data_IF_071621940849
#
_entry.id   IF_071621940849
#
_cell.length_a   1.000
_cell.length_b   1.000
_cell.length_c   1.000
_cell.angle_alpha   90.00
_cell.angle_beta   90.00
_cell.angle_gamma   90.00
#
_symmetry.space_group_name_H-M   'P 1'
#
loop_
_entity.id
_entity.type
_entity.pdbx_description
1 polymer ?
#
# COMPACT_ATOMS: atom_id res chain seq x y z
N UNK A 1 -60.85 -21.43 45.92
CA UNK A 1 -59.35 -21.69 46.98
C UNK A 1 -58.42 -22.16 45.66
N UNK A 2 -57.38 -21.06 46.28
CA UNK A 2 -56.15 -20.71 45.44
C UNK A 2 -55.74 -20.58 44.14
N UNK A 3 -55.32 -19.49 43.12
CA UNK A 3 -54.47 -19.47 42.34
C UNK A 3 -53.24 -19.08 43.06
N UNK A 4 -52.36 -19.41 42.25
CA UNK A 4 -50.68 -19.45 43.39
C UNK A 4 -50.20 -18.11 41.71
N UNK A 5 -49.82 -17.21 42.82
CA UNK A 5 -49.28 -15.85 42.00
C UNK A 5 -47.36 -15.91 41.95
N UNK A 6 -47.34 -16.76 40.56
CA UNK A 6 -46.15 -16.37 40.25
C UNK A 6 -45.50 -14.87 40.12
N UNK A 7 -44.30 -14.88 41.28
CA UNK A 7 -43.08 -13.50 41.14
C UNK A 7 -42.33 -13.64 39.71
N UNK A 8 -42.21 -12.32 39.50
CA UNK A 8 -40.95 -12.35 38.03
C UNK A 8 -40.00 -11.82 39.39
N UNK A 9 -38.90 -12.02 39.35
CA UNK A 9 -37.84 -11.89 39.85
C UNK A 9 -36.90 -12.71 38.88
N UNK A 10 -36.11 -12.05 38.08
CA UNK A 10 -34.97 -12.08 37.39
C UNK A 10 -34.55 -11.15 36.36
N UNK A 11 -34.62 -9.71 36.17
CA UNK A 11 -34.30 -8.32 35.24
C UNK A 11 -32.81 -7.88 36.02
N UNK A 12 -32.78 -7.83 37.05
CA UNK A 12 -31.98 -7.28 37.92
C UNK A 12 -29.91 -7.62 38.01
N UNK A 13 -29.97 -8.86 37.77
CA UNK A 13 -29.14 -9.44 38.03
C UNK A 13 -28.06 -9.69 36.93
N UNK A 14 -27.93 -9.13 35.57
CA UNK A 14 -27.28 -9.52 34.38
C UNK A 14 -26.46 -7.91 34.21
N UNK A 15 -25.39 -7.95 33.64
CA UNK A 15 -24.46 -6.63 33.76
C UNK A 15 -25.26 -5.45 32.18
N UNK A 16 -24.81 -4.78 32.21
CA UNK A 16 -25.49 -3.44 31.15
C UNK A 16 -24.68 -4.24 30.19
N UNK A 17 -25.14 -3.97 28.62
CA UNK A 17 -23.79 -4.08 27.72
C UNK A 17 -23.44 -2.60 27.27
N UNK A 18 -21.70 -2.87 26.79
CA UNK A 18 -21.34 -1.49 27.26
C UNK A 18 -21.80 -0.42 26.01
N UNK A 19 -22.92 -0.70 24.98
CA UNK A 19 -23.53 0.22 24.23
C UNK A 19 -24.83 0.21 24.70
N UNK A 20 -25.16 0.30 25.96
CA UNK A 20 -26.52 0.67 26.11
C UNK A 20 -27.59 0.00 25.29
N UNK A 21 -28.48 0.92 24.88
CA UNK A 21 -29.60 0.93 23.72
C UNK A 21 -28.81 0.77 22.58
N UNK A 22 -28.00 1.15 21.78
CA UNK A 22 -27.36 1.78 20.40
C UNK A 22 -26.48 0.00 20.32
N UNK A 23 -26.75 -0.95 20.94
CA UNK A 23 -25.63 -2.15 20.80
C UNK A 23 -26.52 -2.58 19.36
N UNK A 24 -25.60 -2.89 18.42
CA UNK A 24 -26.07 -3.38 16.94
C UNK A 24 -26.32 -5.38 16.92
N UNK A 25 -25.53 -5.52 18.45
CA UNK A 25 -25.24 -6.82 18.29
C UNK A 25 -26.91 -8.14 18.73
N UNK A 26 -27.27 -8.62 17.45
CA UNK A 26 -28.51 -9.16 17.76
C UNK A 26 -27.99 -10.80 18.18
N UNK A 27 -26.92 -11.33 18.09
CA UNK A 27 -26.71 -12.71 18.86
C UNK A 27 -27.73 -13.40 19.85
N UNK A 28 -28.19 -14.21 19.69
CA UNK A 28 -28.81 -15.07 20.66
C UNK A 28 -28.13 -15.15 22.06
N UNK A 29 -27.03 -15.44 22.05
CA UNK A 29 -25.77 -15.59 23.09
C UNK A 29 -25.62 -14.02 23.97
N UNK A 30 -25.56 -13.16 22.99
CA UNK A 30 -25.11 -11.70 23.31
C UNK A 30 -26.38 -11.25 24.28
N UNK A 31 -27.82 -11.38 23.54
CA UNK A 31 -28.84 -11.31 24.70
C UNK A 31 -29.23 -12.19 26.01
N UNK A 32 -28.66 -13.25 26.33
CA UNK A 32 -28.58 -13.82 27.16
C UNK A 32 -27.90 -13.51 28.51
N UNK A 33 -26.77 -12.82 27.74
CA UNK A 33 -25.57 -12.55 29.02
C UNK A 33 -25.56 -11.09 28.98
N UNK A 34 -26.20 -10.36 28.54
CA UNK A 34 -26.24 -8.37 28.39
C UNK A 34 -27.69 -8.24 28.47
N UNK A 35 -27.96 -6.82 29.45
CA UNK A 35 -29.05 -6.35 29.20
C UNK A 35 -28.65 -4.86 28.60
N UNK A 36 -29.79 -4.19 27.93
CA UNK A 36 -30.20 -3.31 26.99
C UNK A 36 -31.19 -2.21 27.73
N UNK A 37 -31.03 -1.37 28.26
CA UNK A 37 -31.69 -0.66 29.16
C UNK A 37 -32.04 0.08 27.92
N UNK A 38 -33.87 0.45 27.35
CA UNK A 38 -34.31 1.25 26.46
C UNK A 38 -34.88 0.73 25.39
N UNK A 39 -34.91 -0.65 25.15
CA UNK A 39 -35.71 -1.11 23.86
C UNK A 39 -36.74 -2.26 25.24
N UNK A 40 -37.78 -1.54 25.14
CA UNK A 40 -38.71 -3.07 25.89
C UNK A 40 -39.53 -3.39 24.19
N UNK A 41 -39.90 -4.46 24.34
CA UNK A 41 -41.09 -4.93 22.95
C UNK A 41 -42.20 -5.01 23.66
N UNK A 42 -43.33 -4.13 22.39
CA UNK A 42 -44.52 -4.55 22.27
C UNK A 42 -44.43 -3.65 20.63
N UNK A 43 -45.02 -5.17 19.94
CA UNK A 43 -45.59 -5.18 18.77
C UNK A 43 -46.82 -4.80 18.93
N UNK A 44 -47.62 -3.72 17.81
CA UNK A 44 -48.59 -4.01 16.74
C UNK A 44 -49.56 -2.66 16.87
N UNK A 45 -49.56 -1.88 15.60
CA UNK A 45 -50.60 -1.38 14.72
C UNK A 45 -50.82 0.26 14.90
N UNK A 46 -50.54 0.38 13.35
CA UNK A 46 -51.51 1.28 12.37
C UNK A 46 -51.48 2.78 12.71
N UNK A 47 -50.78 3.66 12.09
CA UNK A 47 -51.80 4.41 10.80
C UNK A 47 -51.97 5.93 10.83
N UNK A 48 -51.31 6.71 10.21
CA UNK A 48 -51.96 7.97 9.66
C UNK A 48 -51.17 9.52 9.93
N UNK A 49 -50.61 10.20 9.33
CA UNK A 49 -50.36 11.31 8.53
C UNK A 49 -51.04 12.70 9.01
N UNK A 50 -50.19 13.59 8.15
CA UNK A 50 -50.71 15.08 8.55
C UNK A 50 -49.78 15.96 9.63
N UNK A 51 -49.28 17.31 9.13
CA UNK A 51 -48.98 18.20 8.13
C UNK A 51 -47.51 18.73 8.22
N UNK A 52 -47.34 19.97 7.61
CA UNK A 52 -46.00 20.96 7.33
C UNK A 52 -47.02 21.96 6.97
N UNK A 53 -46.53 23.11 7.59
CA UNK A 53 -45.59 23.92 6.49
C UNK A 53 -44.60 24.83 7.56
N UNK A 54 -43.19 25.40 6.53
CA UNK A 54 -42.41 25.88 5.97
C UNK A 54 -42.08 27.24 7.35
N UNK A 55 -40.30 27.23 7.66
CA UNK A 55 -39.60 28.38 6.72
C UNK A 55 -39.93 29.81 8.09
N UNK A 56 -38.76 30.07 8.86
CA UNK A 56 -38.13 31.31 8.48
C UNK A 56 -36.10 30.96 8.62
N UNK A 57 -35.34 32.17 7.85
CA UNK A 57 -34.08 31.23 7.79
C UNK A 57 -33.52 32.86 8.83
N UNK A 58 -31.81 33.31 8.67
CA UNK A 58 -31.05 33.08 9.55
C UNK A 58 -30.08 33.54 9.79
N UNK A 59 -29.60 33.45 11.17
CA UNK A 59 -28.50 34.00 11.64
C UNK A 59 -26.77 33.69 12.29
N UNK A 60 -25.92 33.82 11.73
CA UNK A 60 -24.13 33.41 12.03
C UNK A 60 -24.37 32.46 13.19
N UNK A 61 -23.13 31.59 12.81
CA UNK A 61 -21.94 31.71 13.87
C UNK A 61 -21.11 30.83 13.04
N UNK A 62 -19.75 31.11 12.66
CA UNK A 62 -18.17 30.41 12.55
C UNK A 62 -18.54 28.46 12.47
N UNK A 63 -17.71 28.83 11.05
CA UNK A 63 -16.84 27.52 10.32
C UNK A 63 -15.80 27.00 10.89
N UNK A 64 -16.03 25.57 11.50
CA UNK A 64 -14.28 24.94 11.37
C UNK A 64 -13.80 24.67 10.29
N UNK A 65 -12.32 24.94 10.44
CA UNK A 65 -11.74 24.67 9.27
C UNK A 65 -11.20 23.15 8.90
N UNK A 66 -11.82 22.87 7.39
CA UNK A 66 -11.11 21.32 6.80
C UNK A 66 -10.40 20.99 6.48
N UNK A 67 -9.50 19.93 5.88
CA UNK A 67 -8.06 19.83 5.68
C UNK A 67 -7.90 20.48 4.22
N UNK A 68 -8.81 20.85 3.26
CA UNK A 68 -8.29 21.50 2.49
C UNK A 68 -7.56 23.04 2.53
N UNK A 69 -7.86 23.40 3.62
CA UNK A 69 -6.55 24.82 4.05
C UNK A 69 -5.07 24.31 4.26
N UNK A 70 -5.15 22.92 4.20
CA UNK A 70 -3.59 22.71 4.41
C UNK A 70 -2.83 22.84 2.79
N UNK A 71 -3.41 22.78 2.18
CA UNK A 71 -2.80 22.50 0.81
C UNK A 71 -3.52 23.52 -0.24
N UNK A 72 -2.30 24.56 -0.46
CA UNK A 72 -2.39 25.89 -0.69
C UNK A 72 -2.71 25.76 -2.67
N UNK A 73 -3.30 26.75 -2.74
CA UNK A 73 -3.44 26.56 -4.37
C UNK A 73 -2.53 27.24 -5.30
N UNK A 74 -2.26 26.72 -6.57
CA UNK A 74 -1.23 27.39 -7.16
C UNK A 74 -2.13 28.73 -7.90
N UNK A 75 -1.31 29.76 -7.78
CA UNK A 75 -1.45 31.14 -7.95
C UNK A 75 -1.80 31.65 -9.63
N UNK A 76 -3.22 32.09 -9.86
CA UNK A 76 -3.12 32.74 -10.99
C UNK A 76 -3.46 31.93 -12.52
N UNK A 77 -4.45 32.25 -13.42
CA UNK A 77 -5.50 33.44 -13.28
C UNK A 77 -6.44 33.31 -14.43
N UNK A 78 -7.67 33.59 -14.80
CA UNK A 78 -8.18 33.91 -16.24
C UNK A 78 -8.91 33.12 -16.35
N UNK A 79 -10.32 32.99 -16.42
CA UNK A 79 -11.55 33.89 -17.16
C UNK A 79 -11.25 33.34 -19.01
N UNK A 80 -12.33 32.57 -19.62
CA UNK A 80 -14.00 32.88 -19.16
C UNK A 80 -14.65 31.45 -19.74
N UNK A 81 -16.08 31.88 -19.02
CA UNK A 81 -17.30 31.61 -20.41
C UNK A 81 -17.57 30.38 -21.09
N UNK A 82 -18.36 29.75 -20.82
CA UNK A 82 -19.37 28.67 -21.84
C UNK A 82 -19.70 29.11 -23.24
N UNK A 83 -19.50 28.19 -24.37
CA UNK A 83 -20.61 27.82 -25.34
C UNK A 83 -20.38 26.80 -26.04
N UNK A 84 -21.05 25.42 -25.79
CA UNK A 84 -21.35 24.58 -27.10
C UNK A 84 -21.41 24.90 -28.64
N UNK A 85 -20.98 25.06 -29.35
CA UNK A 85 -21.02 24.36 -30.94
C UNK A 85 -19.85 23.72 -31.86
N UNK A 86 -20.20 22.88 -32.95
CA UNK A 86 -19.89 22.05 -33.82
C UNK A 86 -19.23 22.78 -34.60
N UNK A 87 -18.63 22.75 -35.56
CA UNK A 87 -18.06 22.87 -37.23
C UNK A 87 -16.19 23.05 -37.83
N UNK A 88 -16.52 22.35 -38.64
CA UNK A 88 -15.62 21.29 -39.84
C UNK A 88 -14.05 22.33 -40.01
N UNK A 89 -13.18 21.83 -40.78
CA UNK A 89 -12.42 22.06 -41.71
C UNK A 89 -11.42 23.22 -41.72
N UNK A 90 -10.21 22.74 -42.46
CA UNK A 90 -9.40 23.14 -42.97
C UNK A 90 -8.27 24.11 -43.21
N UNK A 91 -7.05 23.43 -42.95
CA UNK A 91 -5.81 24.33 -44.03
C UNK A 91 -4.17 24.52 -43.34
N UNK A 92 -3.47 24.33 -44.21
CA UNK A 92 -2.58 24.88 -44.08
C UNK A 92 -1.55 26.28 -44.46
N UNK A 93 -0.59 26.29 -44.14
CA UNK A 93 1.15 26.32 -43.53
C UNK A 93 1.36 27.70 -43.12
N UNK A 94 2.80 27.53 -42.76
CA UNK A 94 4.15 28.51 -43.04
C UNK A 94 3.71 29.96 -42.08
N UNK A 95 4.98 30.65 -41.63
CA UNK A 95 6.31 30.16 -42.31
C UNK A 95 7.27 31.55 -41.02
N UNK A 96 8.49 31.02 -41.02
CA UNK A 96 9.72 31.59 -40.27
C UNK A 96 9.89 32.68 -39.14
N UNK A 97 10.34 32.25 -38.45
CA UNK A 97 12.14 32.80 -38.44
C UNK A 97 11.77 34.95 -37.84
N UNK A 98 12.52 35.49 -36.32
CA UNK A 98 13.88 34.85 -36.78
C UNK A 98 13.97 35.58 -35.01
N UNK A 99 15.05 35.02 -34.39
CA UNK A 99 16.48 35.56 -33.30
C UNK A 99 16.03 37.04 -33.37
N UNK A 100 16.42 37.57 -31.96
CA UNK A 100 17.85 38.00 -31.20
C UNK A 100 18.00 38.04 -29.45
N UNK A 101 18.31 37.55 -28.89
CA UNK A 101 19.55 37.46 -28.75
C UNK A 101 20.33 38.72 -27.73
N UNK A 102 21.37 37.98 -27.06
CA UNK A 102 22.43 38.72 -26.20
C UNK A 102 21.46 39.27 -24.50
N UNK A 103 22.30 38.49 -23.71
CA UNK A 103 23.39 38.58 -22.82
C UNK A 103 23.52 40.23 -21.78
N UNK A 104 23.94 40.64 -20.90
CA UNK A 104 24.50 39.98 -19.73
C UNK A 104 24.08 39.76 -18.49
N UNK A 105 24.84 38.95 -17.42
CA UNK A 105 25.05 39.52 -15.95
C UNK A 105 25.05 40.80 -15.51
N UNK A 106 25.81 41.19 -13.60
CA UNK A 106 26.29 40.44 -13.00
C UNK A 106 26.32 40.98 -11.91
N UNK A 107 26.59 39.78 -11.13
CA UNK A 107 27.03 40.08 -9.51
C UNK A 107 26.18 40.52 -8.32
N UNK A 108 26.75 40.12 -7.29
CA UNK A 108 25.72 39.82 -6.24
C UNK A 108 26.60 41.14 -4.69
N UNK A 109 25.78 41.34 -4.16
CA UNK A 109 26.43 42.28 -2.80
C UNK A 109 25.51 41.42 -1.49
N UNK A 110 26.14 41.03 -0.33
CA UNK A 110 25.60 40.65 1.12
C UNK A 110 25.74 42.07 1.66
N UNK A 111 24.41 42.64 2.82
CA UNK A 111 24.82 42.95 3.94
C UNK A 111 23.59 43.03 5.35
N UNK A 112 24.28 42.43 6.31
CA UNK A 112 23.58 42.49 7.72
C UNK A 112 23.22 43.88 8.44
N UNK A 113 21.57 43.82 8.70
CA UNK A 113 22.00 44.45 10.20
C UNK A 113 20.93 43.86 11.44
N UNK A 114 21.93 44.42 12.37
CA UNK A 114 20.90 43.91 13.50
C UNK A 114 19.96 45.11 14.29
N UNK A 115 18.71 44.97 14.76
CA UNK A 115 18.51 45.01 15.72
C UNK A 115 17.19 44.45 17.03
N UNK A 116 17.93 44.12 18.65
CA UNK A 116 16.78 43.88 19.73
C UNK A 116 15.02 45.34 19.45
N UNK A 117 14.75 45.13 20.52
CA UNK A 117 14.34 44.81 21.66
C UNK A 117 12.30 44.89 21.67
N UNK A 118 12.03 43.91 22.56
CA UNK A 118 11.87 44.06 23.83
C UNK A 118 10.36 43.52 24.64
N UNK A 119 10.67 42.49 25.69
CA UNK A 119 9.43 42.42 26.80
C UNK A 119 7.82 42.44 26.70
N UNK A 120 7.23 41.45 27.45
CA UNK A 120 7.42 40.90 28.53
C UNK A 120 6.32 39.56 28.64
N UNK A 121 6.09 38.77 30.13
CA UNK A 121 4.88 38.35 30.25
C UNK A 121 3.78 37.40 29.79
N UNK A 122 3.68 36.11 29.57
CA UNK A 122 2.22 36.18 31.22
C UNK A 122 2.52 34.17 31.27
N UNK A 123 2.60 34.09 32.20
CA UNK A 123 2.53 32.89 32.73
C UNK A 123 1.35 31.54 33.21
N UNK A 124 1.76 30.27 32.59
CA UNK A 124 0.72 29.19 33.36
C UNK A 124 -0.61 29.10 32.43
N UNK A 125 -0.36 27.70 31.71
CA UNK A 125 -1.35 26.66 32.01
C UNK A 125 -0.92 25.08 31.66
N UNK A 126 -1.10 24.28 32.82
CA UNK A 126 -0.50 22.46 32.13
C UNK A 126 -1.76 22.58 31.44
N UNK A 127 -1.77 21.87 30.68
CA UNK A 127 -2.47 20.64 29.88
C UNK A 127 -1.54 19.17 30.20
N UNK A 128 -1.70 18.49 30.54
CA UNK A 128 -0.79 17.10 30.99
C UNK A 128 -1.65 16.53 29.43
N UNK A 129 -0.97 16.04 28.69
CA UNK A 129 -1.15 15.35 27.32
C UNK A 129 -0.43 13.71 28.09
N UNK A 130 -1.35 12.92 28.55
CA UNK A 130 -0.60 11.82 28.81
C UNK A 130 -0.34 10.82 27.38
N UNK A 131 1.33 11.53 27.00
CA UNK A 131 2.02 10.34 26.15
C UNK A 131 1.65 9.57 26.31
N UNK A 132 1.30 8.22 26.24
CA UNK A 132 1.70 6.80 26.35
C UNK A 132 3.02 6.16 25.85
N UNK A 133 3.87 6.38 26.57
CA UNK A 133 5.18 5.76 26.55
C UNK A 133 5.15 4.92 25.78
N UNK A 134 5.14 4.19 24.78
CA UNK A 134 5.43 2.48 23.93
C UNK A 134 7.01 2.79 24.05
N UNK A 135 7.65 2.21 25.24
CA UNK A 135 8.31 1.53 25.27
C UNK A 135 8.73 0.07 24.64
N UNK A 136 9.12 0.32 23.20
CA UNK A 136 9.38 -0.49 22.60
C UNK A 136 11.05 -1.07 22.67
N UNK A 137 11.37 -2.07 23.18
CA UNK A 137 12.67 -2.54 23.22
C UNK A 137 13.65 -2.29 22.23
N UNK A 138 14.04 -1.68 21.83
CA UNK A 138 15.09 -1.15 20.69
C UNK A 138 16.03 -1.69 20.99
N UNK A 139 17.29 -1.55 22.41
CA UNK A 139 18.12 -2.52 22.99
C UNK A 139 18.18 -3.89 23.56
N UNK A 140 18.03 -4.21 22.16
CA UNK A 140 19.06 -5.32 22.10
C UNK A 140 18.94 -6.52 20.37
N UNK A 141 18.76 -5.81 19.22
CA UNK A 141 18.51 -6.24 17.76
C UNK A 141 19.84 -6.91 17.65
N UNK A 142 19.86 -8.31 17.77
CA UNK A 142 21.87 -8.62 17.66
C UNK A 142 22.46 -7.88 16.70
N UNK A 143 23.46 -7.92 16.29
CA UNK A 143 24.44 -7.60 15.31
C UNK A 143 23.90 -8.29 13.78
N UNK A 144 23.98 -7.83 12.94
CA UNK A 144 23.92 -7.81 11.17
C UNK A 144 24.74 -9.36 11.58
N UNK A 145 23.89 -11.04 11.02
CA UNK A 145 24.74 -11.85 10.66
C UNK A 145 25.73 -11.90 10.02
N UNK A 146 27.06 -12.58 9.82
CA UNK A 146 27.83 -12.72 8.48
C UNK A 146 27.05 -13.52 7.55
N UNK A 147 26.52 -14.51 7.72
CA UNK A 147 25.52 -15.11 6.78
C UNK A 147 24.81 -14.05 6.19
N UNK A 148 24.66 -13.92 4.76
CA UNK A 148 23.57 -13.33 4.15
C UNK A 148 22.36 -13.61 4.19
N UNK A 149 22.03 -14.79 4.29
CA UNK A 149 21.08 -15.53 4.45
C UNK A 149 20.15 -15.33 5.60
N UNK A 150 20.94 -15.52 6.67
CA UNK A 150 20.39 -15.07 7.93
C UNK A 150 20.13 -13.77 8.43
N UNK A 151 21.00 -12.89 8.12
CA UNK A 151 20.87 -11.46 8.03
C UNK A 151 19.52 -10.79 6.72
N UNK A 152 19.40 -11.47 5.99
CA UNK A 152 17.44 -11.04 5.71
C UNK A 152 16.83 -11.63 5.94
N UNK A 153 17.02 -13.06 6.55
CA UNK A 153 15.66 -13.84 8.01
C UNK A 153 15.51 -12.75 9.04
N UNK A 154 16.44 -12.57 9.79
CA UNK A 154 16.75 -11.52 10.83
C UNK A 154 15.46 -10.23 10.60
N UNK A 155 16.03 -9.64 9.22
CA UNK A 155 15.35 -8.07 8.53
C UNK A 155 13.99 -8.13 8.34
N UNK A 156 13.69 -9.35 7.81
CA UNK A 156 13.01 -9.23 6.80
C UNK A 156 11.33 -10.26 7.68
N UNK A 157 11.94 -11.27 8.48
CA UNK A 157 11.14 -12.15 9.41
C UNK A 157 10.32 -13.15 8.25
N UNK A 158 11.30 -13.43 7.03
CA UNK A 158 10.77 -14.46 5.90
C UNK A 158 12.11 -15.32 4.98
N UNK A 159 12.03 -16.57 4.85
CA UNK A 159 13.12 -16.87 4.43
C UNK A 159 12.84 -16.51 2.69
N UNK A 160 14.23 -16.70 1.84
CA UNK A 160 14.17 -16.19 0.26
C UNK A 160 13.68 -17.35 -0.43
N UNK A 161 13.45 -17.83 -1.08
CA UNK A 161 13.10 -18.58 -2.08
C UNK A 161 14.99 -18.95 -3.13
N UNK A 162 15.04 -20.07 -3.43
CA UNK A 162 16.61 -20.18 -4.21
C UNK A 162 16.76 -19.31 -5.24
N UNK A 163 15.32 -19.57 -6.17
CA UNK A 163 15.53 -18.32 -7.30
C UNK A 163 15.83 -16.72 -6.73
N UNK A 164 16.07 -16.42 -6.15
CA UNK A 164 16.60 -15.07 -5.50
C UNK A 164 17.80 -15.23 -5.11
N UNK A 165 18.69 -16.03 -4.77
CA UNK A 165 19.85 -16.39 -4.79
C UNK A 165 20.37 -16.03 -6.20
N UNK A 166 20.00 -17.12 -6.81
CA UNK A 166 20.17 -17.50 -8.29
C UNK A 166 19.66 -16.30 -9.34
N UNK A 167 19.48 -15.34 -9.10
CA UNK A 167 18.52 -14.04 -9.89
C UNK A 167 19.73 -13.18 -9.52
N UNK A 168 20.64 -12.58 -7.87
CA UNK A 168 21.61 -12.72 -7.69
C UNK A 168 22.74 -12.18 -8.44
N UNK A 169 22.83 -13.66 -8.31
CA UNK A 169 24.29 -14.19 -9.22
C UNK A 169 24.12 -13.98 -10.48
N UNK A 170 22.97 -13.88 -11.44
CA UNK A 170 22.51 -13.71 -12.92
C UNK A 170 22.81 -12.20 -12.74
N UNK A 171 22.50 -11.29 -11.99
CA UNK A 171 22.76 -9.75 -12.20
C UNK A 171 24.05 -9.54 -11.62
N UNK A 172 24.70 -10.19 -11.07
CA UNK A 172 26.10 -9.84 -11.16
C UNK A 172 27.05 -10.56 -12.11
N UNK A 173 26.62 -11.25 -12.75
CA UNK A 173 27.07 -11.73 -14.38
C UNK A 173 26.86 -10.35 -15.38
N UNK A 174 25.56 -9.70 -15.85
CA UNK A 174 25.25 -9.07 -16.38
C UNK A 174 26.05 -7.16 -16.09
N UNK A 175 26.10 -7.05 -14.64
CA UNK A 175 26.72 -5.55 -14.35
C UNK A 175 27.15 -6.16 -13.34
N UNK A 176 28.70 -6.61 -12.86
CA UNK A 176 29.53 -6.92 -11.93
C UNK A 176 29.79 -5.78 -11.16
N UNK A 177 29.98 -4.18 -11.92
CA UNK A 177 30.23 -3.05 -11.38
C UNK A 177 28.81 -2.31 -9.74
N UNK A 178 28.01 -3.22 -10.34
CA UNK A 178 26.50 -2.43 -9.72
C UNK A 178 25.24 -3.89 -9.79
N UNK A 179 25.30 -4.63 -9.64
CA UNK A 179 23.96 -5.62 -9.80
C UNK A 179 22.75 -5.42 -9.44
N UNK A 180 22.63 -4.14 -8.66
CA UNK A 180 21.26 -3.80 -8.56
C UNK A 180 20.78 -2.95 -9.97
N UNK A 181 21.34 -2.73 -10.19
CA UNK A 181 20.78 -1.62 -11.34
C UNK A 181 21.14 -2.54 -13.07
N UNK A 182 21.56 -3.93 -12.61
CA UNK A 182 21.60 -4.64 -13.75
C UNK A 182 20.39 -4.52 -14.92
N UNK A 183 19.27 -4.07 -14.45
CA UNK A 183 18.15 -4.16 -15.51
C UNK A 183 17.81 -2.76 -15.55
N UNK A 184 18.81 -2.31 -15.49
CA UNK A 184 18.14 -0.60 -15.52
C UNK A 184 17.76 0.32 -16.85
N UNK A 185 18.98 -0.40 -17.93
CA UNK A 185 19.19 0.10 -19.11
C UNK A 185 17.71 -0.45 -20.13
N UNK A 186 17.52 -1.69 -19.36
CA UNK A 186 16.56 -2.71 -20.02
C UNK A 186 15.69 -2.53 -20.27
N UNK A 187 15.23 -2.72 -18.68
CA UNK A 187 13.59 -2.73 -18.49
C UNK A 187 12.96 -1.73 -17.55
N UNK A 188 14.30 -0.58 -17.06
CA UNK A 188 13.92 0.58 -16.11
C UNK A 188 13.68 -0.17 -14.82
N UNK A 189 13.89 -0.87 -14.26
CA UNK A 189 14.17 -1.80 -12.94
C UNK A 189 15.37 -1.73 -12.60
N UNK A 190 15.54 -1.80 -11.07
CA UNK A 190 16.00 -2.10 -10.10
C UNK A 190 15.77 -2.83 -9.09
N UNK A 191 16.83 -3.70 -8.36
CA UNK A 191 16.91 -4.44 -7.42
C UNK A 191 16.96 -3.73 -5.91
N UNK A 192 15.89 -4.42 -5.15
CA UNK A 192 15.53 -3.51 -4.37
C UNK A 192 15.53 -4.58 -2.73
N UNK A 193 14.72 -3.97 -2.03
CA UNK A 193 14.33 -4.86 -0.72
C UNK A 193 14.91 -5.42 -0.10
N UNK A 194 15.34 -6.63 -0.04
CA UNK A 194 16.00 -7.96 0.39
C UNK A 194 17.61 -7.81 -0.71
N UNK A 195 17.91 -7.54 -1.58
CA UNK A 195 18.82 -7.29 -2.48
C UNK A 195 19.71 -5.96 -1.76
N UNK A 196 19.24 -5.24 -0.70
CA UNK A 196 20.17 -4.03 -0.46
C UNK A 196 20.23 -4.93 1.04
N UNK A 197 20.19 -5.56 1.40
CA UNK A 197 21.16 -6.66 2.04
C UNK A 197 22.08 -7.35 1.63
N UNK A 198 22.44 -8.18 0.14
CA UNK A 198 23.14 -8.64 -0.35
C UNK A 198 24.11 -7.45 -1.13
N UNK A 199 23.60 -6.08 -1.16
CA UNK A 199 24.88 -5.38 -1.93
C UNK A 199 25.32 -4.73 -1.12
N UNK A 200 25.03 -4.73 0.28
CA UNK A 200 25.80 -4.43 1.68
C UNK A 200 25.03 -3.14 2.19
N UNK A 201 23.87 -2.14 0.94
CA UNK A 201 23.93 -0.84 1.32
C UNK A 201 23.52 -0.91 2.78
N UNK A 202 22.77 -1.88 3.65
CA UNK A 202 21.84 -2.14 5.06
C UNK A 202 23.31 -1.32 5.94
N UNK A 203 24.59 -1.73 5.66
CA UNK A 203 25.65 -1.87 6.24
C UNK A 203 26.03 -0.30 6.78
N UNK A 204 25.78 0.54 6.29
CA UNK A 204 26.00 2.25 5.99
C UNK A 204 24.55 3.10 7.06
N UNK A 205 23.34 2.17 6.90
CA UNK A 205 22.31 2.58 7.86
C UNK A 205 22.39 3.09 9.10
N UNK A 206 22.18 4.19 9.84
CA UNK A 206 22.45 4.91 10.99
C UNK A 206 20.64 4.86 11.91
N UNK A 207 21.09 4.93 12.95
CA UNK A 207 20.02 5.13 13.60
C UNK A 207 19.29 6.77 13.50
N UNK A 208 17.94 7.23 13.49
CA UNK A 208 17.12 8.23 13.31
C UNK A 208 17.97 9.16 14.25
N UNK A 209 17.13 10.64 14.44
CA UNK A 209 17.03 11.42 15.89
C UNK A 209 16.62 11.30 16.63
N UNK A 210 15.43 10.16 16.70
CA UNK A 210 15.01 9.44 18.06
C UNK A 210 15.83 8.08 18.32
N UNK A 211 16.81 7.79 17.62
CA UNK A 211 17.78 6.33 18.09
C UNK A 211 16.99 5.02 17.46
N UNK A 212 16.13 5.51 17.09
CA UNK A 212 15.47 4.17 15.59
C UNK A 212 16.13 3.53 15.10
N UNK A 213 16.40 2.54 15.14
CA UNK A 213 16.67 1.88 13.45
C UNK A 213 15.34 1.79 12.58
N UNK A 214 15.65 1.86 11.17
CA UNK A 214 14.55 1.90 10.40
C UNK A 214 14.00 -0.07 9.78
N UNK A 215 12.97 0.50 9.92
CA UNK A 215 11.89 -0.88 10.21
C UNK A 215 12.04 -1.24 8.72
N UNK A 216 12.84 -2.21 8.47
CA UNK A 216 12.65 -3.25 7.20
C UNK A 216 11.96 -3.81 6.19
N UNK A 217 10.73 -3.95 7.07
CA UNK A 217 9.67 -4.46 6.71
C UNK A 217 8.79 -3.33 5.93
N UNK A 218 8.76 -2.28 5.76
CA UNK A 218 8.50 -0.87 5.25
C UNK A 218 9.73 -0.86 4.10
N UNK A 219 10.44 -1.41 4.30
CA UNK A 219 11.30 -1.24 2.87
C UNK A 219 11.21 -1.21 1.96
N UNK A 220 10.71 -0.20 0.47
CA UNK A 220 9.97 -0.43 -0.52
C UNK A 220 8.73 -1.07 -0.61
N UNK A 221 7.77 -0.98 0.86
CA UNK A 221 6.29 -1.15 0.66
C UNK A 221 5.61 -0.21 0.00
N UNK A 222 5.25 -0.05 -0.62
CA UNK A 222 4.06 0.39 -1.15
C UNK A 222 2.59 0.50 -0.84
N UNK A 223 2.11 1.77 -1.14
CA UNK A 223 0.79 1.80 -0.55
C UNK A 223 -0.21 0.90 -0.56
N UNK A 224 -0.35 0.02 -1.78
CA UNK A 224 -1.57 -1.08 -1.65
C UNK A 224 -0.82 -2.30 -1.49
N UNK A 225 0.33 -2.63 -0.89
CA UNK A 225 1.31 -3.45 -0.78
C UNK A 225 0.68 -4.26 0.67
N UNK A 226 -0.14 -5.58 0.57
CA UNK A 226 -0.49 -6.02 1.80
C UNK A 226 0.65 -7.38 2.15
N UNK A 227 0.65 -7.26 4.01
CA UNK A 227 2.06 -7.76 4.50
C UNK A 227 2.55 -9.38 3.66
N UNK A 228 1.72 -9.76 3.31
CA UNK A 228 1.91 -10.79 2.03
C UNK A 228 2.65 -10.93 0.84
N UNK A 229 2.28 -9.52 0.16
CA UNK A 229 3.30 -8.81 -0.69
C UNK A 229 5.12 -8.51 -0.11
N UNK A 230 5.96 -8.69 -0.58
CA UNK A 230 7.17 -8.52 -0.34
C UNK A 230 7.86 -7.61 -1.58
N UNK A 231 8.07 -6.44 -2.19
CA UNK A 231 9.11 -5.99 -3.09
C UNK A 231 10.30 -6.35 -2.82
N UNK A 232 10.19 -6.50 -4.23
CA UNK A 232 12.15 -6.74 -4.97
C UNK A 232 12.90 -6.30 -6.10
N UNK A 233 11.63 -5.68 -6.76
CA UNK A 233 12.61 -5.49 -7.90
C UNK A 233 10.76 -3.70 -7.79
N UNK A 234 11.81 -2.76 -8.33
CA UNK A 234 11.21 -1.48 -8.41
C UNK A 234 11.73 -0.40 -9.72
N UNK A 235 10.68 0.16 -10.40
CA UNK A 235 10.99 0.81 -11.49
C UNK A 235 10.95 2.37 -11.01
N UNK A 236 10.58 3.13 -11.95
CA UNK A 236 10.73 5.14 -11.87
C UNK A 236 9.67 5.11 -11.07
N UNK A 237 9.44 6.43 -10.23
CA UNK A 237 8.40 6.74 -9.70
C UNK A 237 7.29 7.34 -10.51
N UNK A 238 7.16 7.39 -11.34
CA UNK A 238 6.45 7.67 -12.66
C UNK A 238 5.39 6.98 -12.47
N UNK A 239 5.84 5.37 -12.66
CA UNK A 239 4.41 4.31 -12.78
C UNK A 239 4.31 3.34 -11.27
N UNK A 240 5.69 3.86 -10.72
CA UNK A 240 5.54 3.00 -9.15
C UNK A 240 5.66 1.30 -9.55
N UNK A 241 5.93 1.15 -10.80
CA UNK A 241 5.90 -0.91 -11.01
C UNK A 241 6.89 -1.53 -10.40
N UNK A 242 6.35 -2.09 -9.49
CA UNK A 242 7.40 -3.01 -8.81
C UNK A 242 6.86 -4.82 -9.03
N UNK A 243 7.82 -5.47 -8.88
CA UNK A 243 7.89 -6.63 -8.85
C UNK A 243 7.67 -7.19 -6.97
N UNK A 244 7.19 -8.14 -6.48
CA UNK A 244 7.35 -8.58 -5.17
C UNK A 244 6.90 -9.88 -5.18
N UNK A 245 7.66 -10.99 -4.23
CA UNK A 245 7.28 -11.91 -3.86
C UNK A 245 5.94 -12.35 -3.01
N UNK A 246 4.53 -13.16 -3.48
CA UNK A 246 3.45 -13.39 -2.81
C UNK A 246 3.25 -14.48 -1.35
N UNK A 247 3.57 -14.27 -0.04
CA UNK A 247 3.51 -15.81 0.53
C UNK A 247 2.10 -15.67 1.40
N UNK A 248 1.61 -16.65 1.50
CA UNK A 248 0.59 -16.95 2.60
C UNK A 248 0.50 -17.26 3.61
N UNK A 249 1.86 -17.66 3.74
CA UNK A 249 2.16 -17.75 5.31
C UNK A 249 3.63 -17.30 5.21
N UNK A 250 4.19 -16.58 6.41
CA UNK A 250 5.30 -15.71 6.50
C UNK A 250 6.55 -17.27 6.57
N UNK A 251 5.98 -18.46 7.35
CA UNK A 251 7.25 -19.45 7.29
C UNK A 251 6.94 -20.00 5.89
N UNK A 252 6.23 -20.10 4.86
CA UNK A 252 6.13 -21.19 3.76
C UNK A 252 6.94 -20.10 2.38
N UNK A 253 7.34 -20.67 1.65
CA UNK A 253 8.09 -20.14 0.39
C UNK A 253 7.19 -19.58 -0.43
N UNK A 254 7.49 -18.25 -0.66
CA UNK A 254 6.53 -17.53 -1.89
C UNK A 254 5.51 -18.30 -3.17
N UNK A 255 4.60 -18.20 -2.91
CA UNK A 255 3.54 -19.04 -3.57
C UNK A 255 3.50 -18.88 -4.92
N UNK A 256 4.00 -17.38 -5.39
CA UNK A 256 4.43 -16.58 -6.89
C UNK A 256 5.01 -15.48 -6.11
N UNK A 257 5.42 -15.10 -7.63
CA UNK A 257 5.83 -13.22 -7.93
C UNK A 257 5.02 -13.02 -8.42
N UNK A 258 4.45 -11.21 -8.39
CA UNK A 258 3.63 -10.38 -8.67
C UNK A 258 4.02 -9.32 -9.07
N UNK A 259 2.98 -8.45 -9.99
CA UNK A 259 3.13 -6.83 -10.05
C UNK A 259 2.06 -6.08 -9.92
N UNK A 260 2.51 -5.02 -8.94
CA UNK A 260 1.77 -4.03 -9.14
C UNK A 260 2.02 -3.13 -9.42
N UNK A 261 1.08 -2.07 -10.21
CA UNK A 261 1.49 -0.63 -10.79
C UNK A 261 0.48 0.49 -10.29
N UNK A 262 1.11 0.90 -9.00
CA UNK A 262 -0.17 2.17 -8.51
C UNK A 262 -0.34 3.38 -9.30
N UNK A 263 0.44 3.90 -9.82
CA UNK A 263 0.24 4.14 -11.57
C UNK A 263 -1.29 4.04 -12.13
N UNK A 264 -1.64 2.62 -11.99
CA UNK A 264 -2.80 2.48 -13.27
C UNK A 264 -3.91 2.67 -13.04
N UNK A 265 -5.11 2.47 -13.66
CA UNK A 265 -6.19 2.58 -13.57
C UNK A 265 -7.14 1.74 -12.56
N UNK A 266 -6.42 0.52 -11.96
CA UNK A 266 -6.51 -0.22 -10.62
C UNK A 266 -5.28 -0.23 -9.83
N UNK A 267 -5.10 0.40 -9.21
CA UNK A 267 -3.64 0.44 -8.83
C UNK A 267 -3.78 -0.45 -7.03
N UNK A 268 -5.28 -0.86 -6.72
CA UNK A 268 -4.86 -2.56 -5.97
C UNK A 268 -4.48 -3.31 -6.53
N UNK A 269 -4.80 -3.76 -7.84
CA UNK A 269 -4.77 -4.81 -8.18
C UNK A 269 -3.15 -5.78 -8.36
N UNK A 270 -3.18 -6.76 -7.82
CA UNK A 270 -1.78 -7.79 -7.95
C UNK A 270 -1.48 -8.79 -8.53
N UNK A 271 -1.14 -8.61 -9.68
CA UNK A 271 -0.89 -9.40 -10.81
C UNK A 271 -0.16 -10.64 -10.92
N UNK A 272 -0.38 -11.80 -10.40
CA UNK A 272 0.37 -13.36 -10.61
C UNK A 272 1.62 -13.29 -11.96
N UNK A 273 2.99 -12.99 -11.73
CA UNK A 273 3.65 -13.32 -13.16
C UNK A 273 4.81 -14.48 -12.99
N UNK A 274 4.35 -15.58 -13.00
CA UNK A 274 4.97 -16.91 -12.51
C UNK A 274 5.47 -17.32 -11.19
N UNK A 275 6.04 -18.22 -10.90
CA UNK A 275 6.41 -18.53 -9.33
C UNK A 275 7.93 -18.50 -9.32
N UNK A 276 8.56 -18.06 -10.13
CA UNK A 276 9.90 -17.22 -9.47
C UNK A 276 10.21 -15.87 -10.67
N UNK A 277 11.51 -15.20 -9.96
CA UNK A 277 11.84 -14.31 -10.71
C UNK A 277 12.17 -14.01 -12.29
N UNK A 278 12.94 -15.19 -12.38
CA UNK A 278 13.43 -15.62 -14.02
C UNK A 278 12.08 -15.59 -14.58
N UNK A 279 11.06 -16.06 -14.05
CA UNK A 279 9.77 -16.16 -14.72
C UNK A 279 9.13 -14.75 -14.93
N UNK A 280 9.13 -13.96 -13.83
CA UNK A 280 8.63 -12.37 -13.91
C UNK A 280 9.09 -11.64 -15.13
N UNK A 281 10.66 -11.72 -14.51
CA UNK A 281 11.14 -10.59 -15.58
C UNK A 281 11.55 -10.92 -16.97
N UNK A 282 11.36 -12.44 -17.15
CA UNK A 282 10.67 -12.62 -18.34
C UNK A 282 9.48 -12.65 -19.28
N UNK A 283 8.37 -12.68 -18.36
CA UNK A 283 6.82 -12.23 -18.64
C UNK A 283 7.79 -10.63 -19.11
N UNK A 284 7.51 -9.88 -18.27
CA UNK A 284 7.92 -8.25 -18.24
C UNK A 284 8.71 -8.07 -19.09
N UNK A 285 9.95 -8.50 -19.40
CA UNK A 285 10.20 -8.12 -20.75
C UNK A 285 9.35 -8.74 -22.04
N UNK A 286 8.85 -9.96 -22.33
CA UNK A 286 8.48 -9.79 -23.30
C UNK A 286 7.52 -9.28 -23.60
N UNK A 287 6.41 -8.43 -22.32
CA UNK A 287 5.49 -7.43 -22.91
C UNK A 287 5.98 -6.34 -23.32
N UNK A 288 7.10 -5.95 -22.15
CA UNK A 288 8.16 -4.68 -22.97
C UNK A 288 8.18 -4.73 -24.43
N UNK A 289 8.84 -5.88 -24.47
CA UNK A 289 9.62 -5.96 -25.95
C UNK A 289 8.52 -5.68 -27.75
N UNK A 290 7.24 -5.59 -26.82
CA UNK A 290 6.43 -5.83 -27.91
C UNK A 290 6.05 -3.97 -28.54
N UNK A 291 6.41 -3.40 -27.13
CA UNK A 291 5.86 -1.86 -26.98
C UNK A 291 7.66 -1.02 -27.39
N UNK A 292 8.42 -1.77 -26.99
CA UNK A 292 9.82 -1.45 -27.33
C UNK A 292 10.53 -0.90 -29.31
N UNK A 293 11.45 -0.23 -29.43
CA UNK A 293 11.81 0.35 -30.07
C UNK A 293 13.53 0.80 -30.45
N UNK A 294 14.76 1.04 -31.14
CA UNK A 294 15.53 1.11 -31.39
C UNK A 294 16.12 0.25 -30.24
N UNK A 295 17.73 1.14 -29.85
CA UNK A 295 18.08 0.55 -28.96
C UNK A 295 18.13 -0.13 -27.81
N UNK A 296 16.71 0.02 -27.47
CA UNK A 296 16.13 -0.36 -25.96
C UNK A 296 15.26 -2.16 -26.44
N UNK A 297 14.93 -1.72 -27.79
CA UNK A 297 14.36 -3.54 -28.33
C UNK A 297 15.78 -4.60 -28.13
N UNK A 298 16.60 -3.80 -28.83
CA UNK A 298 17.95 -4.82 -28.99
C UNK A 298 18.39 -5.58 -27.45
N UNK A 299 18.50 -4.43 -26.41
CA UNK A 299 19.14 -5.52 -25.39
C UNK A 299 17.68 -5.57 -24.31
N UNK A 300 16.74 -5.39 -24.51
CA UNK A 300 15.51 -6.24 -24.07
C UNK A 300 15.92 -7.94 -24.78
N UNK A 301 16.27 -7.60 -26.18
CA UNK A 301 15.92 -9.37 -26.91
C UNK A 301 17.53 -10.12 -26.28
N UNK A 302 18.31 -9.01 -26.11
CA UNK A 302 19.61 -9.84 -25.57
C UNK A 302 19.21 -10.52 -24.15
N UNK A 303 18.53 -10.13 -23.03
CA UNK A 303 18.22 -10.07 -21.99
C UNK A 303 17.37 -11.01 -21.87
N UNK A 304 16.39 -11.33 -22.94
CA UNK A 304 15.49 -12.25 -22.87
C UNK A 304 16.44 -14.12 -23.10
N UNK A 305 17.10 -13.31 -24.34
CA UNK A 305 18.16 -14.98 -24.23
C UNK A 305 19.27 -15.67 -23.21
N UNK A 306 19.23 -14.11 -22.16
CA UNK A 306 20.06 -14.70 -21.11
C UNK A 306 19.52 -15.40 -19.78
N UNK A 307 18.50 -14.98 -19.71
CA UNK A 307 16.96 -15.52 -18.77
C UNK A 307 16.95 -16.88 -19.11
N UNK A 308 16.68 -17.31 -20.52
CA UNK A 308 16.08 -18.87 -21.31
C UNK A 308 17.45 -19.08 -21.09
N UNK A 309 18.64 -18.89 -20.63
CA UNK A 309 19.80 -19.80 -20.91
C UNK A 309 20.08 -19.65 -19.28
N UNK A 310 19.85 -19.17 -18.53
CA UNK A 310 20.00 -18.93 -17.15
C UNK A 310 19.32 -20.21 -16.61
N UNK A 311 17.77 -19.93 -16.58
CA UNK A 311 16.01 -20.60 -16.23
C UNK A 311 16.65 -22.03 -16.73
N UNK A 312 16.60 -22.63 -17.97
CA UNK A 312 17.18 -23.94 -18.20
C UNK A 312 18.56 -24.42 -17.57
N UNK A 313 19.14 -23.77 -17.52
CA UNK A 313 20.23 -24.20 -16.61
C UNK A 313 19.99 -24.40 -14.69
N UNK A 314 19.73 -23.61 -14.51
CA UNK A 314 18.92 -23.75 -12.92
C UNK A 314 17.64 -24.56 -13.41
N UNK A 315 17.10 -24.97 -14.24
CA UNK A 315 15.31 -26.07 -14.13
C UNK A 315 14.27 -25.17 -13.77
N UNK A 316 14.37 -23.76 -13.75
CA UNK A 316 13.24 -23.13 -13.57
C UNK A 316 12.36 -22.76 -15.05
N UNK A 317 11.08 -22.77 -14.40
CA UNK A 317 9.92 -22.18 -15.56
C UNK A 317 9.79 -21.20 -16.01
N UNK A 318 9.71 -20.60 -17.01
CA UNK A 318 9.40 -19.23 -17.56
C UNK A 318 7.88 -19.43 -17.39
N UNK A 319 6.61 -19.96 -17.41
CA UNK A 319 5.61 -19.97 -17.54
C UNK A 319 4.83 -19.14 -16.61
N UNK A 320 4.01 -18.28 -17.19
CA UNK A 320 3.11 -17.13 -16.29
C UNK A 320 2.43 -17.70 -15.42
N UNK A 321 1.43 -19.37 -15.81
CA UNK A 321 1.09 -19.77 -14.50
C UNK A 321 1.49 -21.16 -14.58
N UNK A 322 1.96 -21.73 -13.66
CA UNK A 322 2.79 -23.07 -13.54
C UNK A 322 1.81 -23.78 -12.48
N UNK A 323 1.89 -25.52 -12.26
CA UNK A 323 1.11 -26.15 -11.83
C UNK A 323 1.05 -25.42 -10.51
N UNK A 324 1.83 -25.19 -9.14
CA UNK A 324 1.72 -24.61 -8.31
C UNK A 324 0.71 -23.56 -8.07
N UNK A 325 0.98 -22.50 -8.91
CA UNK A 325 -0.30 -21.30 -8.78
C UNK A 325 -1.89 -21.66 -9.14
N UNK A 326 -2.30 -22.94 -9.65
CA UNK A 326 -3.12 -23.15 -10.19
C UNK A 326 -3.94 -23.79 -9.29
N UNK A 327 -3.36 -24.88 -8.50
CA UNK A 327 -3.58 -25.82 -6.76
C UNK A 327 -3.55 -24.67 -6.13
N UNK A 328 -2.37 -23.62 -6.09
CA UNK A 328 -3.15 -22.75 -4.65
C UNK A 328 -4.26 -21.92 -5.19
N UNK A 329 -4.60 -21.70 -6.44
CA UNK A 329 -5.78 -20.95 -6.48
C UNK A 329 -7.07 -21.98 -6.47
N UNK A 330 -6.98 -23.67 -6.23
CA UNK A 330 -8.01 -24.01 -5.57
C UNK A 330 -8.46 -24.11 -4.17
N UNK A 331 -7.05 -23.51 -3.26
CA UNK A 331 -7.76 -23.25 -1.97
C UNK A 331 -7.44 -21.80 -1.94
N UNK A 332 -7.74 -20.76 -2.32
CA UNK A 332 -8.00 -19.61 -2.65
C UNK A 332 -9.73 -19.19 -2.14
N UNK A 333 -10.07 -19.21 -1.07
CA UNK A 333 -11.14 -19.17 -0.31
C UNK A 333 -11.91 -17.79 -0.78
N UNK A 334 -11.26 -16.48 -0.80
CA UNK A 334 -11.79 -15.23 -1.23
C UNK A 334 -10.87 -14.63 -2.22
N UNK A 335 -11.06 -13.76 -3.32
CA UNK A 335 -10.25 -13.21 -4.65
C UNK A 335 -9.52 -11.65 -3.95
N UNK A 336 -10.24 -11.10 -2.70
CA UNK A 336 -10.66 -9.96 -2.31
C UNK A 336 -10.37 -8.92 -3.13
N UNK A 337 -9.90 -7.60 -2.73
CA UNK A 337 -9.94 -6.05 -4.10
C UNK A 337 -9.26 -6.29 -4.61
N UNK A 338 -7.41 -6.97 -4.05
CA UNK A 338 -6.38 -7.03 -4.94
C UNK A 338 -6.25 -7.66 -6.22
N UNK A 339 -7.40 -8.86 -5.61
CA UNK A 339 -7.25 -10.29 -6.68
C UNK A 339 -6.16 -11.39 -6.73
N UNK A 340 -5.23 -10.95 -5.63
CA UNK A 340 -4.35 -12.05 -5.55
C UNK A 340 -4.76 -13.22 -4.37
N UNK A 341 -5.74 -13.10 -4.03
CA UNK A 341 -6.37 -13.80 -3.09
C UNK A 341 -6.47 -14.35 -1.94
N UNK A 342 -7.08 -14.57 -0.70
CA UNK A 342 -6.73 -15.33 0.57
C UNK A 342 -6.53 -16.76 0.64
N UNK A 343 -5.46 -17.73 1.26
CA UNK A 343 -5.86 -18.60 1.22
C UNK A 343 -6.06 -18.93 3.46
N UNK A 344 -6.99 -19.81 3.53
CA UNK A 344 -7.14 -19.62 4.91
C UNK A 344 -6.77 -21.33 5.25
N UNK A 345 -6.41 -21.73 6.38
CA UNK A 345 -6.91 -23.35 6.65
C UNK A 345 -8.79 -23.57 6.37
N UNK A 346 -9.37 -24.32 5.71
CA UNK A 346 -10.48 -24.82 6.50
C UNK A 346 -10.80 -26.18 6.68
N UNK A 347 -11.09 -27.03 7.67
CA UNK A 347 -11.38 -28.30 7.84
C UNK A 347 -12.95 -28.70 7.62
N UNK A 348 -13.01 -30.27 7.71
CA UNK A 348 -14.09 -30.83 7.03
C UNK A 348 -15.33 -30.23 7.24
N UNK A 349 -15.39 -29.70 8.13
CA UNK A 349 -16.98 -28.86 8.28
C UNK A 349 -17.04 -27.45 8.11
N UNK A 350 -16.09 -27.47 7.15
CA UNK A 350 -16.09 -25.64 6.45
C UNK A 350 -15.93 -24.85 7.95
N UNK A 351 -15.26 -24.75 8.61
CA UNK A 351 -14.63 -24.43 9.80
C UNK A 351 -13.09 -23.66 9.22
N UNK A 352 -13.61 -22.51 9.03
CA UNK A 352 -12.37 -21.40 8.32
C UNK A 352 -12.68 -20.28 7.78
N UNK A 353 -13.50 -20.66 6.85
CA UNK A 353 -13.64 -19.00 6.10
C UNK A 353 -15.06 -18.97 6.31
N UNK A 354 -15.75 -17.39 5.70
CA UNK A 354 -17.12 -17.10 5.80
C UNK A 354 -17.10 -16.16 4.85
N UNK A 355 -17.99 -16.32 3.94
CA UNK A 355 -18.27 -15.14 2.88
C UNK A 355 -18.61 -13.74 3.34
N UNK A 356 -18.42 -12.46 2.79
CA UNK A 356 -19.25 -10.97 3.59
C UNK A 356 -20.27 -11.33 2.78
N UNK A 357 -21.64 -10.46 3.66
CA UNK A 357 -22.74 -10.44 2.95
C UNK A 357 -23.06 -9.63 1.77
N UNK A 358 -22.05 -8.47 1.39
CA UNK A 358 -21.98 -7.71 0.43
C UNK A 358 -21.32 -8.34 -0.84
N UNK A 359 -21.68 -7.75 -2.17
CA UNK A 359 -21.07 -8.24 -2.99
C UNK A 359 -19.84 -7.27 -2.79
N UNK A 360 -18.58 -7.43 -3.60
CA UNK A 360 -17.14 -6.88 -3.60
C UNK A 360 -17.61 -5.89 -4.50
#
# INVERSE_FOLDING_TARGET
MAGVSKKKEADTAKPVCQYGSKCYRKNPQHIKNYRHPGHDDNEEKKAEEVSKPENLKPDKKRKAATIETFLGKPSRSHTVSDSDSEGEHADRPSTKKVKTDIQSQVVAKELKLSTESTDEDDMSKESVEEKEEYTEDDDSLPASPEDEKENIKQKFLVEMPDDFYQFWEFCQTLQPSNPTRALEESLNLILVGPFDILSGRHKHVRKNKHGRRPNFLLHYRYFYDPPEFQTVLASDEKSKFHLGYYRDDPKEKPAFVASNSPGSASPEKINPCGDNLFAAVYIYASKLLKSSSGKTKKCIEQLIKSLEVEAKKQNLSLSETTKNMKDRKKKVVCPTFHGAGIVVPVDSNDVGYRPVPETP
#
